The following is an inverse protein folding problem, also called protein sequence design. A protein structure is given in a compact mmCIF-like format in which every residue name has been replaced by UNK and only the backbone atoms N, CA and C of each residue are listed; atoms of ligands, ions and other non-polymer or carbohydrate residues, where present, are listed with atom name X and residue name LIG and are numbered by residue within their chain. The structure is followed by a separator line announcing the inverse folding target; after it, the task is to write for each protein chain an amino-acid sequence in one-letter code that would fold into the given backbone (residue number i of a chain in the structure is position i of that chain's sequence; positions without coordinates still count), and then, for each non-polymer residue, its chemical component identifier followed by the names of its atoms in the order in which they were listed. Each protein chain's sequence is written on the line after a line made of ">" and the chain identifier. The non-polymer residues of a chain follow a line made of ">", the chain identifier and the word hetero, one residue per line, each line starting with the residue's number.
data_IF_720939465446
#
_entry.id   IF_720939465446
#
_cell.length_a   1.000
_cell.length_b   1.000
_cell.length_c   1.000
_cell.angle_alpha   90.00
_cell.angle_beta   90.00
_cell.angle_gamma   90.00
#
_symmetry.space_group_name_H-M   'P 1'
#
loop_
_entity.id
_entity.type
_entity.pdbx_description
1 polymer ?
#
# COMPACT_ATOMS: atom_id res chain seq x y z
N UNK A 1 -36.60 -69.90 22.49
CA UNK A 1 -35.41 -70.09 21.50
C UNK A 1 -34.50 -69.26 21.70
N UNK A 2 -33.54 -69.46 22.69
CA UNK A 2 -31.98 -69.36 22.11
C UNK A 2 -31.29 -68.46 21.76
N UNK A 3 -30.67 -68.00 22.64
CA UNK A 3 -28.85 -68.51 23.51
C UNK A 3 -27.68 -67.83 22.28
N UNK A 4 -27.39 -66.70 22.85
CA UNK A 4 -26.19 -66.68 23.86
C UNK A 4 -24.73 -67.28 22.67
N UNK A 5 -23.87 -66.14 22.97
CA UNK A 5 -22.41 -66.11 22.99
C UNK A 5 -22.00 -64.79 22.67
N UNK A 6 -21.53 -63.85 23.69
CA UNK A 6 -19.86 -63.92 24.27
C UNK A 6 -18.43 -64.41 23.74
N UNK A 7 -18.07 -63.55 23.15
CA UNK A 7 -16.68 -64.01 23.78
C UNK A 7 -15.61 -62.43 23.71
N UNK A 8 -15.63 -62.00 25.36
CA UNK A 8 -14.80 -61.12 25.65
C UNK A 8 -13.00 -61.42 25.48
N UNK A 9 -11.96 -61.12 25.36
CA UNK A 9 -10.79 -60.85 25.90
C UNK A 9 -10.13 -59.28 26.50
N UNK A 10 -9.57 -59.98 27.79
CA UNK A 10 -9.16 -58.54 28.19
C UNK A 10 -7.69 -58.43 28.62
N UNK A 11 -6.83 -57.33 29.32
CA UNK A 11 -5.79 -57.68 29.71
C UNK A 11 -4.40 -57.07 28.97
N UNK A 12 -3.70 -56.31 28.94
CA UNK A 12 -2.62 -55.90 30.30
C UNK A 12 -1.89 -54.31 29.87
N UNK A 13 -2.20 -53.75 31.15
CA UNK A 13 -1.00 -52.82 30.91
C UNK A 13 0.25 -53.11 31.10
N UNK A 14 1.16 -52.08 30.13
CA UNK A 14 2.57 -52.09 30.73
C UNK A 14 3.14 -50.72 30.56
N UNK A 15 3.06 -49.91 32.20
CA UNK A 15 3.92 -49.14 32.20
C UNK A 15 5.75 -49.28 32.02
N UNK A 16 6.19 -48.52 31.24
CA UNK A 16 7.16 -48.32 31.19
C UNK A 16 8.14 -46.89 31.28
N UNK A 17 8.73 -46.41 31.98
CA UNK A 17 9.55 -45.49 32.30
C UNK A 17 10.56 -45.38 31.21
N UNK A 18 10.82 -44.34 30.69
CA UNK A 18 12.10 -43.61 30.27
C UNK A 18 11.79 -42.21 30.31
N UNK A 19 12.50 -41.59 32.00
CA UNK A 19 12.85 -39.99 31.33
C UNK A 19 14.61 -39.58 31.04
N UNK A 20 14.54 -39.02 30.91
CA UNK A 20 15.62 -38.38 30.54
C UNK A 20 16.12 -38.35 28.80
N UNK A 21 16.05 -37.44 27.93
CA UNK A 21 17.28 -36.36 28.12
C UNK A 21 17.25 -35.34 26.34
N UNK A 22 16.59 -34.43 26.68
CA UNK A 22 16.50 -33.45 25.52
C UNK A 22 16.28 -32.37 26.55
N UNK A 23 17.08 -31.98 26.69
CA UNK A 23 17.95 -30.15 27.57
C UNK A 23 17.76 -29.78 26.09
N UNK A 24 17.06 -28.21 26.09
CA UNK A 24 17.28 -26.94 25.50
C UNK A 24 17.68 -27.14 24.09
N UNK A 25 17.26 -26.93 23.00
CA UNK A 25 17.50 -25.96 21.99
C UNK A 25 16.34 -24.83 21.88
N UNK A 26 16.36 -23.97 22.79
CA UNK A 26 15.55 -22.72 22.58
C UNK A 26 15.84 -21.72 20.89
N UNK A 27 15.46 -22.25 19.71
CA UNK A 27 16.15 -21.75 18.77
C UNK A 27 14.47 -22.18 17.79
N UNK A 28 13.37 -21.34 18.41
CA UNK A 28 12.21 -21.32 17.51
C UNK A 28 12.53 -20.38 16.27
N UNK A 29 11.93 -21.06 14.99
CA UNK A 29 12.09 -20.49 13.68
C UNK A 29 12.13 -19.36 13.38
N UNK A 30 10.97 -18.50 14.61
CA UNK A 30 10.84 -17.18 14.41
C UNK A 30 11.58 -16.45 15.24
N UNK A 31 13.18 -17.12 15.79
CA UNK A 31 14.05 -16.38 16.35
C UNK A 31 14.86 -16.06 15.73
N UNK A 32 15.39 -17.14 15.01
CA UNK A 32 16.69 -17.21 13.99
C UNK A 32 16.08 -16.88 12.72
N UNK A 33 14.98 -16.28 12.49
CA UNK A 33 14.34 -15.12 11.42
C UNK A 33 14.83 -13.96 11.64
N UNK A 34 14.48 -13.34 13.18
CA UNK A 34 15.17 -12.00 13.90
C UNK A 34 16.25 -11.76 13.77
N UNK A 35 17.16 -13.11 14.49
CA UNK A 35 18.51 -12.79 14.68
C UNK A 35 19.44 -12.35 12.90
N UNK A 36 18.70 -12.89 12.15
CA UNK A 36 19.21 -12.90 10.82
C UNK A 36 18.66 -11.64 10.39
N UNK A 37 17.92 -11.25 10.41
CA UNK A 37 17.49 -10.16 10.13
C UNK A 37 18.43 -8.47 10.54
N UNK A 38 18.18 -8.72 11.79
CA UNK A 38 19.16 -7.95 12.45
C UNK A 38 21.31 -7.76 11.83
N UNK A 39 21.33 -9.13 11.81
CA UNK A 39 22.59 -8.75 10.63
C UNK A 39 22.99 -8.55 9.72
N UNK A 40 21.56 -8.82 8.77
CA UNK A 40 21.45 -7.97 7.31
C UNK A 40 21.27 -6.75 7.62
N UNK A 41 20.80 -6.47 8.27
CA UNK A 41 20.51 -4.33 8.35
C UNK A 41 21.68 -3.83 8.83
N UNK A 42 22.58 -4.49 9.74
CA UNK A 42 23.52 -3.69 10.00
C UNK A 42 24.52 -3.96 9.14
N UNK A 43 24.98 -5.00 8.00
CA UNK A 43 25.68 -5.37 7.16
C UNK A 43 25.10 -3.76 5.99
N UNK A 44 23.79 -3.92 5.91
CA UNK A 44 23.86 -2.48 4.35
C UNK A 44 23.55 -1.36 4.93
N UNK A 45 23.94 -1.10 6.33
CA UNK A 45 24.41 0.43 6.89
C UNK A 45 25.32 0.86 6.84
N UNK A 46 26.61 -0.18 7.09
CA UNK A 46 28.14 0.07 7.21
C UNK A 46 28.50 0.39 5.56
N UNK A 47 27.93 0.11 4.65
CA UNK A 47 28.53 0.10 3.06
C UNK A 47 28.07 1.76 2.60
N UNK A 48 29.11 1.77 1.82
CA UNK A 48 29.28 3.52 1.52
C UNK A 48 27.69 3.36 0.94
N UNK A 49 26.78 4.13 1.15
CA UNK A 49 25.74 4.83 0.01
C UNK A 49 26.34 5.91 -0.71
N UNK A 50 26.38 5.35 -2.20
CA UNK A 50 26.32 6.35 -2.91
C UNK A 50 25.13 6.40 -4.14
N UNK A 51 24.61 7.98 -4.00
CA UNK A 51 24.07 8.62 -4.69
C UNK A 51 24.29 8.73 -6.45
N UNK A 52 23.45 8.41 -6.72
CA UNK A 52 23.02 8.13 -8.80
C UNK A 52 22.52 9.54 -9.13
N UNK A 53 23.20 9.95 -9.93
CA UNK A 53 22.67 10.66 -10.88
C UNK A 53 21.65 10.30 -12.42
N UNK A 54 20.46 10.44 -12.17
CA UNK A 54 19.26 10.21 -12.43
C UNK A 54 18.92 10.05 -14.28
N UNK A 55 18.63 9.09 -14.26
CA UNK A 55 18.29 9.29 -16.28
C UNK A 55 17.03 10.41 -16.20
N UNK A 56 17.17 10.54 -17.86
CA UNK A 56 16.43 11.83 -18.42
C UNK A 56 14.75 12.14 -18.20
N UNK A 57 14.34 10.61 -17.93
CA UNK A 57 12.99 11.00 -18.30
C UNK A 57 12.30 9.73 -16.87
N UNK A 58 11.49 10.68 -16.12
CA UNK A 58 10.88 10.25 -14.65
C UNK A 58 10.44 9.04 -15.49
N UNK A 59 10.12 7.93 -14.95
CA UNK A 59 8.72 6.69 -14.93
C UNK A 59 7.13 7.12 -14.71
N UNK A 60 7.46 8.81 -13.38
CA UNK A 60 6.29 8.91 -13.28
C UNK A 60 5.80 9.99 -13.66
N UNK A 61 6.39 10.61 -15.03
CA UNK A 61 6.03 11.94 -15.77
C UNK A 61 4.94 11.17 -16.91
N UNK A 62 5.63 9.80 -16.71
CA UNK A 62 4.62 8.72 -18.27
C UNK A 62 3.66 8.52 -17.72
N UNK A 63 3.22 8.29 -16.44
CA UNK A 63 2.07 8.26 -15.23
C UNK A 63 1.70 9.87 -15.19
N UNK A 64 2.31 10.50 -14.91
CA UNK A 64 1.66 11.58 -14.83
C UNK A 64 0.85 12.20 -16.49
N UNK A 65 1.43 11.97 -18.10
CA UNK A 65 1.38 12.17 -18.84
C UNK A 65 -0.01 11.29 -19.74
N UNK A 66 -0.38 10.31 -18.50
CA UNK A 66 -1.08 9.12 -18.78
C UNK A 66 -2.72 9.67 -18.08
N UNK A 67 -2.49 10.69 -17.58
CA UNK A 67 -3.51 11.31 -16.78
C UNK A 67 -4.42 12.21 -17.35
N UNK A 68 -3.41 12.88 -19.15
CA UNK A 68 -4.15 13.61 -19.97
C UNK A 68 -5.55 13.11 -20.46
N UNK A 69 -6.85 14.25 -20.26
CA UNK A 69 -7.93 14.07 -20.94
C UNK A 69 -7.48 13.84 -22.48
N UNK A 70 -8.32 12.65 -22.91
CA UNK A 70 -8.23 12.68 -24.22
C UNK A 70 -9.98 12.99 -24.84
N UNK A 71 -10.72 12.67 -24.21
CA UNK A 71 -11.94 13.12 -24.19
C UNK A 71 -13.04 13.17 -22.43
N UNK A 72 -13.89 14.28 -22.63
CA UNK A 72 -14.63 14.38 -21.17
C UNK A 72 -16.43 15.10 -22.14
N UNK A 73 -16.99 14.70 -21.09
CA UNK A 73 -18.24 14.75 -20.87
C UNK A 73 -19.59 14.78 -20.12
N UNK A 74 -20.90 14.66 -20.48
CA UNK A 74 -21.22 14.00 -19.86
C UNK A 74 -22.40 12.61 -20.44
N UNK A 75 -22.39 11.78 -19.58
CA UNK A 75 -23.25 10.39 -19.59
C UNK A 75 -24.11 10.44 -18.57
N UNK A 76 -24.73 8.96 -18.48
CA UNK A 76 -26.12 8.68 -17.93
C UNK A 76 -25.55 7.14 -17.78
N UNK A 77 -25.43 6.96 -16.60
CA UNK A 77 -25.81 5.60 -15.84
C UNK A 77 -27.64 5.51 -15.22
N UNK A 78 -27.10 5.51 -13.70
CA UNK A 78 -28.76 5.57 -12.88
C UNK A 78 -28.84 7.02 -12.45
N UNK A 79 -28.10 7.55 -12.89
CA UNK A 79 -27.50 9.34 -12.84
C UNK A 79 -26.84 9.75 -13.98
N UNK A 80 -26.48 11.12 -13.91
CA UNK A 80 -26.28 12.08 -14.43
C UNK A 80 -24.83 11.94 -13.91
N UNK A 81 -23.82 11.59 -15.15
CA UNK A 81 -22.12 12.18 -14.54
C UNK A 81 -20.93 12.05 -15.62
N UNK A 82 -20.11 12.90 -15.24
CA UNK A 82 -19.11 13.83 -16.14
C UNK A 82 -18.26 12.92 -15.81
N UNK A 83 -17.90 12.03 -17.02
CA UNK A 83 -16.84 11.20 -17.54
C UNK A 83 -15.39 12.28 -17.94
N UNK A 84 -14.68 11.56 -17.87
CA UNK A 84 -13.46 12.22 -18.47
C UNK A 84 -12.33 10.69 -18.53
N UNK A 85 -12.58 10.63 -19.78
CA UNK A 85 -11.72 9.44 -20.38
C UNK A 85 -10.04 10.45 -20.48
N UNK A 86 -9.01 9.83 -20.00
CA UNK A 86 -7.62 9.91 -19.93
C UNK A 86 -7.00 8.80 -20.59
N UNK A 87 -5.73 9.55 -21.15
CA UNK A 87 -4.91 8.44 -21.77
C UNK A 87 -4.63 6.89 -21.41
N UNK A 88 -5.26 6.64 -19.69
CA UNK A 88 -5.01 5.13 -18.87
C UNK A 88 -6.05 4.94 -18.60
N UNK A 89 -7.07 5.83 -17.99
CA UNK A 89 -8.52 5.82 -17.09
C UNK A 89 -9.64 6.14 -17.40
N UNK A 90 -10.77 6.33 -16.72
CA UNK A 90 -11.78 6.68 -17.14
C UNK A 90 -11.94 7.47 -15.65
N UNK A 91 -12.34 8.08 -15.37
CA UNK A 91 -13.06 9.20 -14.33
C UNK A 91 -14.23 9.72 -14.30
N UNK A 92 -14.78 9.37 -12.98
CA UNK A 92 -16.26 9.89 -13.16
C UNK A 92 -16.26 10.65 -12.08
N UNK A 93 -16.97 11.83 -12.02
CA UNK A 93 -17.57 12.87 -11.22
C UNK A 93 -19.29 13.04 -10.60
N UNK A 94 -19.09 14.08 -9.91
CA UNK A 94 -20.09 14.44 -9.99
C UNK A 94 -20.64 15.36 -10.70
N UNK A 95 -19.98 16.41 -11.08
CA UNK A 95 -20.00 17.34 -12.18
C UNK A 95 -18.84 18.12 -12.82
N UNK A 96 -19.41 19.11 -13.75
CA UNK A 96 -18.26 19.38 -14.69
C UNK A 96 -17.04 20.11 -14.47
N UNK A 97 -17.36 20.70 -13.16
CA UNK A 97 -16.25 20.99 -12.34
C UNK A 97 -15.04 20.14 -11.91
N UNK A 98 -15.39 18.92 -11.82
CA UNK A 98 -14.90 17.72 -10.64
C UNK A 98 -14.34 17.86 -9.50
N UNK A 99 -15.66 18.50 -8.77
CA UNK A 99 -15.28 19.08 -7.43
C UNK A 99 -15.41 17.33 -6.50
N UNK A 100 -16.11 16.69 -7.10
CA UNK A 100 -16.27 15.30 -6.73
C UNK A 100 -15.88 14.76 -7.40
N UNK A 101 -14.64 13.12 -7.05
CA UNK A 101 -14.57 12.55 -7.83
C UNK A 101 -15.39 11.11 -7.39
N UNK A 102 -15.68 10.41 -7.87
CA UNK A 102 -17.12 9.10 -7.59
C UNK A 102 -16.03 8.04 -7.87
N UNK A 103 -15.49 7.72 -8.91
CA UNK A 103 -14.62 6.08 -9.50
C UNK A 103 -13.87 6.84 -10.69
N UNK A 104 -12.65 6.22 -10.43
CA UNK A 104 -11.90 5.83 -11.50
C UNK A 104 -11.56 4.15 -12.13
N UNK A 105 -11.58 4.07 -13.50
CA UNK A 105 -11.37 2.28 -14.20
C UNK A 105 -10.24 3.02 -14.54
N UNK A 106 -9.57 1.76 -14.37
CA UNK A 106 -7.98 1.87 -14.99
C UNK A 106 -8.08 1.03 -16.12
N UNK A 107 -7.70 1.27 -17.44
CA UNK A 107 -8.01 0.69 -18.48
C UNK A 107 -6.26 0.05 -18.90
N UNK A 108 -5.47 0.94 -18.52
CA UNK A 108 -4.11 0.08 -18.71
C UNK A 108 -3.76 -1.58 -18.02
N UNK A 109 -4.77 -1.26 -17.04
CA UNK A 109 -4.44 -2.46 -15.44
C UNK A 109 -5.29 -3.50 -15.85
N UNK A 110 -6.65 -3.62 -16.47
CA UNK A 110 -7.33 -4.64 -16.70
C UNK A 110 -8.05 -4.94 -17.87
N UNK A 111 -7.96 -6.30 -18.65
CA UNK A 111 -8.34 -6.31 -19.66
C UNK A 111 -9.96 -5.79 -19.44
N UNK A 112 -10.33 -5.68 -20.80
CA UNK A 112 -11.56 -5.20 -21.14
C UNK A 112 -12.29 -5.69 -22.66
N UNK A 113 -13.76 -5.43 -23.09
CA UNK A 113 -13.95 -5.10 -24.24
C UNK A 113 -15.52 -4.33 -24.28
N UNK A 114 -15.49 -3.78 -25.19
CA UNK A 114 -16.16 -2.70 -25.44
C UNK A 114 -17.36 -2.86 -26.32
N UNK A 115 -18.53 -2.57 -26.54
CA UNK A 115 -19.61 -3.01 -27.19
C UNK A 115 -20.67 -2.21 -27.36
N UNK A 116 -21.12 -1.10 -28.41
CA UNK A 116 -22.26 -0.29 -28.40
C UNK A 116 -23.59 -0.82 -29.03
N UNK A 117 -24.55 -0.29 -28.42
CA UNK A 117 -26.50 -0.63 -28.78
C UNK A 117 -27.03 0.51 -28.86
N UNK A 118 -26.87 0.96 -30.34
CA UNK A 118 -27.96 2.44 -30.30
C UNK A 118 -27.29 3.63 -29.02
N UNK A 119 -27.45 4.18 -28.55
CA UNK A 119 -26.85 5.27 -27.53
C UNK A 119 -26.08 4.44 -26.09
N UNK A 120 -26.05 3.52 -26.06
CA UNK A 120 -25.31 2.43 -25.01
C UNK A 120 -24.44 2.05 -25.22
N UNK A 121 -23.39 2.40 -24.43
CA UNK A 121 -22.01 2.11 -24.73
C UNK A 121 -21.70 1.05 -23.15
N UNK A 122 -21.28 -0.43 -23.46
CA UNK A 122 -20.93 -1.35 -22.66
C UNK A 122 -19.46 -1.57 -22.40
N UNK A 123 -19.22 -1.20 -21.26
CA UNK A 123 -17.54 -1.68 -20.86
C UNK A 123 -17.53 -2.79 -19.75
N UNK A 124 -16.69 -4.00 -20.51
CA UNK A 124 -16.95 -5.19 -19.62
C UNK A 124 -15.69 -5.67 -19.49
N UNK A 125 -15.37 -5.57 -17.68
CA UNK A 125 -13.79 -5.92 -17.11
C UNK A 125 -13.87 -7.57 -17.55
N UNK A 126 -13.36 -7.96 -18.17
CA UNK A 126 -13.45 -9.75 -18.58
C UNK A 126 -13.39 -10.70 -17.44
N UNK A 127 -11.97 -10.12 -16.87
CA UNK A 127 -11.43 -11.28 -15.79
C UNK A 127 -11.60 -11.03 -14.58
N UNK A 128 -12.84 -9.47 -14.29
CA UNK A 128 -13.02 -8.63 -13.07
C UNK A 128 -14.46 -9.14 -12.83
N UNK A 129 -15.19 -9.87 -14.01
CA UNK A 129 -16.71 -9.86 -13.76
C UNK A 129 -17.49 -8.58 -13.67
N UNK A 130 -17.09 -7.55 -14.07
CA UNK A 130 -17.65 -6.02 -13.89
C UNK A 130 -18.08 -5.97 -14.94
N UNK A 131 -19.23 -4.78 -15.10
CA UNK A 131 -19.65 -4.34 -16.37
C UNK A 131 -20.25 -3.16 -15.63
N UNK A 132 -19.60 -2.10 -16.74
CA UNK A 132 -19.88 -0.80 -16.87
C UNK A 132 -21.01 -0.39 -17.90
N UNK A 133 -22.21 0.60 -17.79
CA UNK A 133 -23.07 1.14 -18.56
C UNK A 133 -22.85 2.59 -19.03
N UNK A 134 -22.77 2.75 -19.70
CA UNK A 134 -23.28 4.32 -20.02
C UNK A 134 -23.79 4.59 -21.80
N UNK A 135 -25.06 5.51 -20.66
CA UNK A 135 -25.61 5.79 -22.21
C UNK A 135 -25.55 7.75 -22.44
N UNK A 136 -25.24 7.33 -23.66
CA UNK A 136 -24.83 9.10 -24.42
C UNK A 136 -26.17 9.51 -24.79
N UNK A 137 -25.84 10.84 -25.18
CA UNK A 137 -27.87 11.69 -25.52
C UNK A 137 -28.22 11.42 -27.36
N UNK A 138 -27.19 10.43 -27.68
CA UNK A 138 -27.59 10.32 -29.22
C UNK A 138 -26.43 9.11 -29.82
N UNK A 139 -27.04 8.70 -30.70
CA UNK A 139 -26.31 7.62 -31.13
C UNK A 139 -25.04 8.19 -31.73
N UNK A 140 -24.40 8.92 -32.35
CA UNK A 140 -23.11 9.92 -32.61
C UNK A 140 -22.69 9.94 -31.53
N UNK A 141 -22.64 10.80 -30.56
CA UNK A 141 -22.32 10.72 -29.37
C UNK A 141 -21.70 9.27 -28.56
N UNK A 142 -22.30 8.39 -28.81
CA UNK A 142 -21.97 7.13 -28.10
C UNK A 142 -20.72 6.59 -29.44
N UNK A 143 -21.29 6.99 -30.39
CA UNK A 143 -19.86 6.56 -31.45
C UNK A 143 -18.56 7.03 -30.97
N UNK A 144 -18.63 8.09 -30.90
CA UNK A 144 -17.43 9.15 -30.39
C UNK A 144 -16.98 8.78 -29.10
N UNK A 145 -17.79 7.91 -28.37
CA UNK A 145 -17.24 7.82 -26.83
C UNK A 145 -16.22 6.72 -27.19
N UNK A 146 -17.13 5.51 -28.00
CA UNK A 146 -16.65 4.35 -28.47
C UNK A 146 -15.43 4.43 -29.36
N UNK A 147 -15.11 5.33 -29.75
CA UNK A 147 -14.18 5.80 -30.83
C UNK A 147 -12.69 6.07 -30.05
N UNK A 148 -13.37 6.81 -29.06
CA UNK A 148 -12.01 7.62 -27.94
C UNK A 148 -11.30 6.21 -27.00
N UNK A 149 -12.67 5.69 -26.55
CA UNK A 149 -12.22 4.63 -25.56
C UNK A 149 -11.17 3.53 -26.21
N UNK A 150 -11.47 3.15 -27.98
CA UNK A 150 -11.26 2.23 -28.14
C UNK A 150 -9.99 2.56 -28.86
N UNK A 151 -9.15 3.72 -29.51
CA UNK A 151 -8.14 4.85 -29.61
C UNK A 151 -7.30 4.35 -27.96
N UNK A 152 -7.80 4.56 -27.11
CA UNK A 152 -6.70 4.54 -25.58
C UNK A 152 -6.62 3.22 -25.67
N UNK A 153 -7.50 2.44 -25.21
CA UNK A 153 -7.74 0.78 -25.39
C UNK A 153 -6.21 0.26 -26.24
N UNK A 154 -6.22 0.20 -27.62
CA UNK A 154 -5.78 -0.24 -28.42
C UNK A 154 -4.39 0.09 -27.98
N UNK A 155 -3.65 1.45 -27.55
CA UNK A 155 -2.94 1.95 -27.40
C UNK A 155 -1.90 1.01 -26.20
N UNK A 156 -2.89 0.22 -25.09
CA UNK A 156 -2.33 -0.84 -24.13
C UNK A 156 -2.84 -2.15 -24.52
N UNK A 157 -3.74 -2.76 -25.61
CA UNK A 157 -3.77 -3.74 -25.83
C UNK A 157 -2.71 -4.97 -25.77
N UNK A 158 -1.14 -4.71 -25.77
CA UNK A 158 0.13 -5.60 -25.75
C UNK A 158 0.54 -5.40 -24.38
N UNK A 159 0.01 -4.73 -23.26
CA UNK A 159 0.64 -4.20 -22.17
C UNK A 159 -0.12 -5.34 -21.28
N UNK A 160 0.17 -6.19 -20.31
CA UNK A 160 0.70 -7.01 -19.54
C UNK A 160 -0.65 -7.14 -18.48
N UNK A 161 -1.66 -7.52 -18.52
CA UNK A 161 -3.27 -6.96 -17.81
C UNK A 161 -3.35 -8.00 -16.48
N UNK A 162 -3.53 -7.05 -15.50
CA UNK A 162 -3.61 -8.31 -14.10
C UNK A 162 -4.92 -8.56 -14.02
N UNK A 163 -5.22 -10.11 -13.81
CA UNK A 163 -5.95 -11.01 -13.04
C UNK A 163 -6.37 -10.95 -11.92
N UNK A 164 -6.84 -10.78 -11.19
CA UNK A 164 -6.91 -10.56 -9.96
C UNK A 164 -8.06 -12.16 -9.39
N UNK A 165 -7.53 -12.42 -8.16
CA UNK A 165 -8.33 -12.74 -7.44
C UNK A 165 -10.10 -12.41 -7.02
N UNK A 166 -10.88 -12.95 -7.44
CA UNK A 166 -12.07 -12.99 -7.33
C UNK A 166 -12.56 -11.79 -6.37
N UNK A 167 -12.19 -12.98 -4.92
CA UNK A 167 -12.02 -12.00 -3.88
C UNK A 167 -11.90 -10.84 -3.96
N UNK A 168 -10.67 -10.05 -4.44
CA UNK A 168 -10.12 -9.34 -4.12
C UNK A 168 -10.47 -8.23 -5.27
N UNK A 169 -11.18 -8.36 -6.39
CA UNK A 169 -11.99 -7.35 -7.43
C UNK A 169 -12.59 -6.43 -6.17
N UNK A 170 -13.31 -6.55 -5.87
CA UNK A 170 -13.65 -5.08 -4.78
C UNK A 170 -12.57 -4.49 -4.11
N UNK A 171 -12.07 -4.69 -3.55
CA UNK A 171 -10.86 -3.84 -3.42
C UNK A 171 -10.00 -2.96 -4.07
N UNK A 172 -10.23 -3.39 -5.68
CA UNK A 172 -9.14 -2.71 -6.95
C UNK A 172 -10.35 -1.89 -7.82
N UNK A 173 -11.38 -2.39 -7.74
CA UNK A 173 -12.25 -2.20 -8.42
C UNK A 173 -12.35 -0.38 -8.74
N UNK A 174 -12.72 0.45 -9.67
CA UNK A 174 -13.34 1.79 -9.18
C UNK A 174 -12.78 2.95 -8.49
N UNK A 175 -11.30 2.54 -8.56
CA UNK A 175 -10.00 3.11 -7.85
C UNK A 175 -8.60 3.28 -8.72
N UNK A 176 -8.37 4.32 -8.15
CA UNK A 176 -6.45 4.30 -8.88
C UNK A 176 -5.43 3.66 -8.62
N UNK A 177 -5.39 2.67 -9.80
CA UNK A 177 -4.79 1.45 -9.51
C UNK A 177 -3.23 1.70 -10.26
N UNK A 178 -2.19 0.55 -10.06
CA UNK A 178 -0.85 0.57 -10.58
C UNK A 178 -0.54 -0.86 -10.18
N UNK A 179 -0.36 -1.71 -10.99
CA UNK A 179 0.73 -3.07 -11.03
C UNK A 179 1.69 -2.56 -10.31
N UNK A 180 2.27 -3.63 -9.02
CA UNK A 180 3.47 -3.65 -8.46
C UNK A 180 4.90 -3.67 -8.94
N UNK A 181 4.90 -3.91 -10.26
CA UNK A 181 6.15 -4.02 -11.30
C UNK A 181 5.95 -2.70 -11.77
N UNK A 182 5.31 -2.04 -11.77
CA UNK A 182 5.25 -0.39 -12.11
C UNK A 182 5.27 0.46 -11.17
N UNK A 183 4.51 -0.18 -9.67
CA UNK A 183 4.72 0.46 -8.66
C UNK A 183 6.54 0.89 -7.98
N UNK A 184 7.26 -0.50 -8.57
CA UNK A 184 8.85 -0.63 -7.83
C UNK A 184 9.15 0.22 -8.84
N UNK A 185 8.88 0.63 -10.16
CA UNK A 185 9.99 1.82 -10.45
C UNK A 185 9.58 2.82 -10.50
N UNK A 186 8.43 3.20 -10.44
CA UNK A 186 7.95 4.48 -10.04
C UNK A 186 7.96 5.84 -8.95
N UNK A 187 8.09 4.40 -7.94
CA UNK A 187 8.23 5.11 -6.60
C UNK A 187 9.69 5.73 -6.25
N UNK A 188 10.12 6.40 -5.22
CA UNK A 188 11.64 7.17 -5.16
C UNK A 188 11.17 7.50 -3.56
N UNK A 189 12.84 8.20 -3.03
CA UNK A 189 13.00 8.06 -1.81
C UNK A 189 12.32 9.39 -1.39
N UNK A 190 11.70 9.28 -0.26
CA UNK A 190 10.83 10.12 0.73
C UNK A 190 9.52 9.73 0.42
N UNK A 191 8.87 9.29 -0.99
CA UNK A 191 7.21 8.98 -1.23
C UNK A 191 6.65 8.30 -0.12
N UNK A 192 5.74 8.30 0.64
CA UNK A 192 4.81 8.10 1.68
C UNK A 192 3.97 6.12 1.08
N UNK A 193 4.28 5.26 1.71
CA UNK A 193 3.55 4.32 1.82
C UNK A 193 2.46 4.12 3.10
N UNK A 194 0.96 4.36 2.46
CA UNK A 194 0.40 4.14 3.40
C UNK A 194 -0.19 2.45 3.42
N UNK A 195 -0.43 2.08 4.08
CA UNK A 195 -1.18 0.59 4.56
C UNK A 195 -2.01 0.29 4.77
N UNK A 196 -3.25 -0.94 4.53
CA UNK A 196 -4.04 -1.49 5.77
C UNK A 196 -3.47 -2.81 5.77
N UNK A 197 -3.78 -3.08 7.32
CA UNK A 197 -3.69 -4.35 7.79
C UNK A 197 -4.91 -5.03 8.17
N UNK A 198 -4.74 -6.40 8.15
CA UNK A 198 -5.78 -7.44 8.59
C UNK A 198 -5.11 -8.13 10.17
N UNK A 199 -5.27 -7.11 11.07
CA UNK A 199 -5.24 -7.64 12.56
C UNK A 199 -6.35 -6.48 13.09
N UNK A 200 -7.19 -7.10 13.83
CA UNK A 200 -8.27 -7.25 14.87
C UNK A 200 -8.21 -5.25 15.33
N UNK A 201 -6.83 -4.84 16.22
CA UNK A 201 -6.42 -3.56 16.44
C UNK A 201 -6.45 -2.45 15.36
N UNK A 202 -5.65 -2.88 14.48
CA UNK A 202 -5.72 -2.37 13.18
C UNK A 202 -7.36 -1.81 12.39
N UNK A 203 -7.69 -2.89 12.55
CA UNK A 203 -9.72 -2.58 12.50
C UNK A 203 -10.11 -1.73 13.34
N UNK A 204 -9.97 -2.06 14.21
CA UNK A 204 -10.39 -1.03 15.47
C UNK A 204 -9.90 0.92 15.44
N UNK A 205 -8.81 0.56 14.69
CA UNK A 205 -8.22 1.71 14.82
C UNK A 205 -9.10 2.59 13.24
N UNK A 206 -8.93 1.94 12.73
CA UNK A 206 -9.47 2.63 11.48
C UNK A 206 -11.27 2.80 11.67
N UNK A 207 -11.67 2.03 11.98
CA UNK A 207 -12.67 2.43 12.62
C UNK A 207 -13.02 3.86 13.24
N UNK A 208 -12.25 3.82 14.71
CA UNK A 208 -12.15 4.58 14.95
C UNK A 208 -11.64 6.51 14.38
N UNK A 209 -10.92 6.32 13.56
CA UNK A 209 -10.18 7.37 12.93
C UNK A 209 -10.94 7.67 11.41
N UNK A 210 -11.42 6.97 11.29
CA UNK A 210 -12.29 7.08 9.39
C UNK A 210 -11.18 6.55 9.01
N UNK A 211 -10.63 6.00 8.85
CA UNK A 211 -9.65 5.61 7.84
C UNK A 211 -9.36 4.66 6.90
N UNK A 212 -8.88 4.55 5.95
CA UNK A 212 -8.67 3.53 4.99
C UNK A 212 -7.26 2.87 5.27
N UNK A 213 -6.69 3.69 5.86
CA UNK A 213 -4.78 3.05 6.16
C UNK A 213 -4.64 3.10 7.69
N UNK A 214 -4.17 2.18 8.33
CA UNK A 214 -3.82 2.18 9.64
C UNK A 214 -2.33 2.43 10.15
N UNK A 215 -1.36 2.46 9.45
CA UNK A 215 0.06 2.16 8.66
C UNK A 215 0.96 3.14 7.77
N UNK A 216 2.23 3.71 8.27
CA UNK A 216 2.76 4.53 7.77
C UNK A 216 4.21 4.15 7.36
N UNK A 217 4.82 4.40 6.46
CA UNK A 217 6.12 3.96 6.21
C UNK A 217 6.70 5.03 4.73
N UNK A 218 8.12 5.12 4.98
CA UNK A 218 8.76 5.92 3.80
C UNK A 218 9.68 5.01 2.99
N UNK A 219 9.51 5.32 1.27
CA UNK A 219 9.91 4.41 0.46
C UNK A 219 11.58 5.17 0.63
N UNK A 220 12.58 4.52 0.45
CA UNK A 220 13.65 4.39 0.02
C UNK A 220 14.09 3.95 -1.21
N UNK A 221 14.84 4.23 -1.98
CA UNK A 221 15.37 4.15 -3.22
C UNK A 221 17.03 4.14 -3.28
N UNK A 222 17.47 3.19 -3.28
CA UNK A 222 18.79 2.92 -3.38
C UNK A 222 19.45 2.94 -4.47
N UNK A 223 20.81 3.18 -4.83
CA UNK A 223 21.77 3.34 -6.17
C UNK A 223 21.40 2.00 -6.94
N UNK A 224 21.61 0.82 -5.87
CA UNK A 224 21.47 -0.55 -7.32
C UNK A 224 19.86 -0.50 -6.74
N UNK A 225 18.88 0.49 -7.35
CA UNK A 225 17.70 0.59 -7.76
C UNK A 225 16.61 0.07 -6.77
N UNK A 226 17.57 -0.96 -5.75
CA UNK A 226 16.35 -2.06 -5.00
C UNK A 226 15.63 -0.68 -3.66
N UNK A 227 14.21 -0.79 -3.68
CA UNK A 227 13.03 -0.66 -2.90
C UNK A 227 13.97 -1.19 -1.71
N UNK A 228 13.65 -0.18 -0.64
CA UNK A 228 13.88 -0.43 0.77
C UNK A 228 12.38 0.38 1.51
N UNK A 229 11.95 -0.29 2.74
CA UNK A 229 10.40 0.46 3.42
C UNK A 229 11.58 0.85 4.83
N UNK A 230 11.55 1.78 5.15
CA UNK A 230 11.97 2.53 6.61
C UNK A 230 10.41 2.27 7.07
N UNK A 231 10.28 1.58 8.50
CA UNK A 231 8.89 1.57 8.93
C UNK A 231 9.24 1.17 10.22
N UNK A 232 8.18 1.58 11.50
CA UNK A 232 8.59 1.02 12.81
C UNK A 232 7.17 0.01 13.15
N UNK A 233 7.18 -0.97 13.56
CA UNK A 233 5.71 -1.54 14.03
C UNK A 233 6.54 -1.77 15.62
N UNK A 234 5.06 -2.82 15.90
CA UNK A 234 5.29 -2.68 17.51
C UNK A 234 6.23 -3.57 18.41
N UNK A 235 6.78 -4.47 17.21
CA UNK A 235 6.95 -6.04 17.16
C UNK A 235 8.99 -6.35 17.08
N UNK A 236 8.70 -5.15 16.30
CA UNK A 236 10.25 -5.18 15.58
C UNK A 236 10.76 -3.53 15.97
N UNK A 237 10.33 -2.78 16.31
CA UNK A 237 10.74 -1.15 16.26
C UNK A 237 11.32 -0.40 14.81
N UNK A 238 11.77 0.23 14.89
CA UNK A 238 12.68 0.71 13.79
C UNK A 238 12.86 -0.43 12.76
N UNK A 239 12.71 -0.69 11.72
CA UNK A 239 13.17 -1.27 10.71
C UNK A 239 13.07 -1.03 9.01
N UNK A 240 14.39 -1.42 8.91
CA UNK A 240 14.62 -1.00 7.52
C UNK A 240 15.10 -2.11 6.32
N UNK A 241 14.33 -2.58 5.85
CA UNK A 241 14.20 -4.17 4.93
C UNK A 241 13.41 -3.66 3.54
N UNK A 242 14.48 -4.49 2.73
CA UNK A 242 14.22 -4.27 1.29
C UNK A 242 12.69 -5.01 0.87
N UNK A 243 12.13 -4.38 -0.21
CA UNK A 243 10.47 -4.52 -0.10
C UNK A 243 10.17 -6.14 -0.31
N UNK A 244 11.24 -6.92 -1.13
CA UNK A 244 10.58 -8.36 -1.23
C UNK A 244 10.62 -8.79 0.28
N UNK A 245 11.66 -8.81 1.57
CA UNK A 245 11.59 -9.26 2.73
C UNK A 245 10.30 -8.50 3.32
N UNK A 246 10.19 -7.14 3.34
CA UNK A 246 9.21 -6.71 3.68
C UNK A 246 7.61 -7.10 3.57
N UNK A 247 7.92 -7.20 2.35
CA UNK A 247 6.13 -8.14 2.07
C UNK A 247 5.93 -8.98 2.43
N UNK A 248 7.11 -10.46 2.56
CA UNK A 248 7.33 -11.18 2.59
C UNK A 248 7.19 -11.66 4.26
N UNK A 249 7.70 -10.69 5.18
CA UNK A 249 7.93 -11.04 6.83
C UNK A 249 6.11 -10.33 6.85
N UNK A 250 5.86 -9.20 6.25
CA UNK A 250 4.65 -8.50 6.42
C UNK A 250 3.28 -9.10 5.63
N UNK A 251 3.04 -9.97 6.05
CA UNK A 251 1.57 -10.63 5.36
C UNK A 251 0.60 -10.41 5.52
N UNK A 252 0.47 -9.82 6.84
CA UNK A 252 -1.04 -9.04 7.25
C UNK A 252 -1.02 -7.36 6.60
N UNK A 253 -0.35 -6.91 5.46
CA UNK A 253 -1.34 -6.24 4.37
C UNK A 253 -1.80 -6.47 3.38
N UNK A 254 -3.09 -6.10 3.84
CA UNK A 254 -3.90 -6.00 3.02
C UNK A 254 -4.15 -5.00 1.50
N UNK A 255 -3.66 -3.73 1.45
CA UNK A 255 -3.86 -2.69 0.82
C UNK A 255 -2.62 -2.21 0.89
N UNK A 256 -2.05 -1.45 -0.56
CA UNK A 256 -0.99 -0.60 -0.14
C UNK A 256 -1.38 0.80 -0.79
N UNK A 257 -0.90 1.75 -0.82
CA UNK A 257 -1.24 3.11 -1.25
C UNK A 257 0.06 4.01 -1.52
N UNK A 258 0.42 4.54 -2.12
CA UNK A 258 1.48 5.36 -2.23
C UNK A 258 1.16 6.70 -2.22
N UNK A 259 1.77 7.77 -2.04
CA UNK A 259 1.37 9.23 -2.60
C UNK A 259 2.89 9.76 -2.40
N UNK A 260 2.76 10.39 -3.56
CA UNK A 260 4.64 11.00 -4.44
C UNK A 260 4.47 12.36 -4.01
N UNK A 261 6.09 12.35 -3.34
CA UNK A 261 6.37 14.17 -3.15
C UNK A 261 6.86 14.43 -4.71
N UNK A 262 6.63 15.85 -4.73
CA UNK A 262 6.85 16.46 -6.18
C UNK A 262 7.57 17.46 -5.76
N UNK A 263 8.24 18.15 -6.75
CA UNK A 263 8.79 19.37 -6.35
C UNK A 263 9.95 19.50 -5.51
N UNK A 264 10.80 18.22 -5.42
CA UNK A 264 11.93 17.91 -4.32
C UNK A 264 12.96 17.81 -4.85
N UNK A 265 14.05 18.02 -3.80
CA UNK A 265 15.49 17.59 -3.93
C UNK A 265 15.39 16.19 -3.58
N UNK A 266 15.55 15.31 -4.58
CA UNK A 266 15.51 14.17 -4.07
C UNK A 266 16.88 13.55 -3.30
N UNK A 267 17.76 13.98 -4.22
CA UNK A 267 19.25 13.76 -3.09
C UNK A 267 19.57 14.20 -2.33
N UNK A 268 18.50 15.03 -1.74
CA UNK A 268 18.75 15.88 -0.35
C UNK A 268 17.98 15.05 0.86
N UNK A 269 16.86 15.11 -0.18
CA UNK A 269 15.90 13.88 0.81
C UNK A 269 16.72 12.56 1.04
N UNK A 270 17.39 11.80 0.21
CA UNK A 270 17.67 10.74 0.67
C UNK A 270 19.01 10.72 1.40
N UNK A 271 20.11 11.66 1.12
CA UNK A 271 20.80 11.82 2.30
C UNK A 271 20.03 12.23 3.36
N UNK A 272 19.31 12.91 4.21
CA UNK A 272 18.62 13.03 4.98
C UNK A 272 18.08 12.53 5.65
N UNK A 273 17.50 11.46 5.00
CA UNK A 273 16.73 10.19 5.69
C UNK A 273 17.93 9.45 5.70
N UNK A 274 19.19 9.31 5.18
CA UNK A 274 20.07 8.43 5.92
C UNK A 274 20.65 8.72 7.17
N UNK A 275 21.04 10.19 7.13
CA UNK A 275 21.60 10.75 8.02
C UNK A 275 20.64 10.22 9.49
N UNK A 276 19.40 10.25 9.43
CA UNK A 276 18.03 10.67 10.57
C UNK A 276 18.19 8.28 10.65
N UNK A 277 18.29 7.88 9.35
CA UNK A 277 18.11 6.08 9.83
C UNK A 277 19.36 5.97 10.29
N UNK A 278 21.15 6.62 10.52
CA UNK A 278 21.84 6.03 11.77
C UNK A 278 21.61 6.91 12.91
N UNK A 279 20.95 7.72 13.40
CA UNK A 279 20.81 8.18 14.37
C UNK A 279 19.45 7.22 15.17
N UNK A 280 18.63 6.87 14.54
CA UNK A 280 17.78 5.69 15.31
C UNK A 280 17.62 4.10 14.68
N UNK A 281 18.37 3.80 13.94
CA UNK A 281 18.95 2.49 14.28
C UNK A 281 19.51 1.60 15.76
N UNK A 282 19.30 0.96 15.46
CA UNK A 282 19.13 -0.19 17.25
C UNK A 282 18.29 0.49 18.21
N UNK A 283 17.50 1.26 18.32
CA UNK A 283 16.47 1.58 19.34
C UNK A 283 15.48 0.79 19.39
N UNK A 284 15.03 -0.36 20.12
CA UNK A 284 14.15 -0.69 20.67
C UNK A 284 12.51 -0.38 20.94
N UNK A 285 11.44 -1.16 20.41
CA UNK A 285 10.17 -0.98 20.70
C UNK A 285 9.93 -1.98 22.44
N UNK A 286 9.10 -1.17 23.52
CA UNK A 286 8.29 -1.48 24.07
C UNK A 286 7.09 -1.23 24.21
N UNK A 287 6.06 -1.56 24.65
CA UNK A 287 4.62 -1.59 24.98
C UNK A 287 4.50 -0.42 25.47
N UNK A 288 3.58 0.54 25.62
CA UNK A 288 3.12 1.87 26.02
C UNK A 288 1.76 2.55 25.55
N UNK A 289 1.06 1.21 25.26
CA UNK A 289 -0.41 1.53 25.16
C UNK A 289 -0.91 1.65 26.49
N UNK A 290 -0.92 1.29 27.32
CA UNK A 290 -1.33 1.39 28.72
C UNK A 290 -1.45 2.68 29.61
N UNK A 291 -0.58 3.42 28.73
CA UNK A 291 -0.38 4.97 29.24
C UNK A 291 -1.19 5.99 28.58
N UNK A 292 -1.66 5.43 27.00
CA UNK A 292 -2.43 6.54 26.21
C UNK A 292 -3.86 5.91 26.77
N UNK A 293 -4.57 5.03 27.11
CA UNK A 293 -5.66 5.45 27.58
C UNK A 293 -6.11 6.12 29.48
N UNK A 294 -5.13 6.41 30.16
CA UNK A 294 -4.88 6.96 31.19
C UNK A 294 -4.32 8.53 31.23
N UNK A 295 -5.26 9.17 30.87
CA UNK A 295 -4.70 10.62 30.99
C UNK A 295 -5.76 10.93 31.94
N UNK A 296 -5.54 10.81 33.05
CA UNK A 296 -5.66 11.58 34.57
C UNK A 296 -4.75 11.43 35.66
N UNK A 297 -3.48 11.61 35.53
CA UNK A 297 -2.27 12.38 36.86
C UNK A 297 -1.15 12.25 36.65
N UNK A 298 -0.93 13.25 36.67
CA UNK A 298 0.78 13.75 36.70
C UNK A 298 1.67 13.45 37.21
N UNK A 299 2.65 13.98 37.19
CA UNK A 299 4.34 13.19 37.90
C UNK A 299 5.42 12.40 37.21
N UNK A 300 6.57 12.92 37.40
CA UNK A 300 7.51 12.61 36.31
C UNK A 300 8.29 11.74 36.50
N UNK A 301 8.72 10.96 35.08
CA UNK A 301 10.29 10.78 35.84
C UNK A 301 10.61 9.67 34.12
N UNK A 302 11.45 9.94 33.39
CA UNK A 302 12.37 9.14 32.79
C UNK A 302 12.17 8.69 31.59
N UNK A 303 13.04 9.58 30.65
CA UNK A 303 13.14 10.25 29.34
C UNK A 303 13.75 8.54 28.87
N UNK A 304 13.07 8.35 28.08
CA UNK A 304 13.32 7.11 27.03
C UNK A 304 12.80 7.12 25.54
N UNK A 305 13.59 7.07 24.69
CA UNK A 305 12.66 7.85 23.01
C UNK A 305 11.92 6.32 22.79
N UNK A 306 10.59 6.58 22.17
CA UNK A 306 10.22 5.71 21.66
C UNK A 306 9.46 6.10 20.06
N UNK A 307 9.10 5.22 18.93
CA UNK A 307 8.60 5.86 18.07
C UNK A 307 7.60 5.35 17.48
N UNK A 308 6.57 5.72 17.26
CA UNK A 308 5.10 5.33 16.42
C UNK A 308 5.43 5.09 14.78
N UNK A 309 4.93 4.58 13.79
CA UNK A 309 5.24 4.42 12.31
C UNK A 309 4.95 5.74 12.27
N UNK A 310 3.75 6.51 12.63
CA UNK A 310 3.25 8.16 12.34
C UNK A 310 4.29 8.85 12.93
N UNK A 311 4.82 8.36 13.78
CA UNK A 311 6.16 9.72 14.17
C UNK A 311 7.57 9.39 14.13
N UNK A 312 7.93 8.02 13.02
CA UNK A 312 9.21 8.19 12.31
C UNK A 312 8.70 8.75 11.02
N UNK A 313 7.43 8.76 11.00
CA UNK A 313 7.65 9.34 9.46
C UNK A 313 7.20 11.07 9.48
N UNK A 314 6.99 11.26 10.70
CA UNK A 314 6.96 12.78 11.18
C UNK A 314 7.87 13.31 11.25
N UNK A 315 9.07 12.86 12.44
CA UNK A 315 10.31 13.12 12.27
C UNK A 315 11.13 13.04 11.51
N UNK A 316 11.27 11.69 10.76
CA UNK A 316 11.94 11.78 9.20
C UNK A 316 11.72 13.18 8.49
N UNK A 317 10.14 13.17 8.08
CA UNK A 317 10.02 14.52 7.47
C UNK A 317 10.46 15.59 7.66
N UNK A 318 10.33 15.94 9.44
CA UNK A 318 10.58 17.30 10.06
C UNK A 318 12.10 17.00 9.71
N UNK A 319 12.94 16.31 9.89
CA UNK A 319 14.46 16.29 9.43
C UNK A 319 14.94 16.43 8.25
N UNK A 320 14.19 16.15 7.15
CA UNK A 320 14.27 16.26 5.85
C UNK A 320 13.82 17.93 5.38
N UNK A 321 12.85 18.59 6.17
CA UNK A 321 13.02 20.13 5.79
C UNK A 321 11.22 19.78 5.17
N UNK A 322 10.50 18.73 4.67
CA UNK A 322 9.68 18.47 4.13
C UNK A 322 8.03 19.15 4.89
N UNK A 323 7.85 18.56 6.48
CA UNK A 323 6.68 19.06 6.99
C UNK A 323 6.85 20.10 7.75
N UNK A 324 6.04 21.48 7.74
CA UNK A 324 6.18 22.70 8.37
C UNK A 324 5.11 22.42 9.62
N UNK A 325 5.17 21.86 10.67
CA UNK A 325 4.45 21.79 11.26
C UNK A 325 4.98 22.03 12.87
N UNK A 326 4.04 22.79 13.50
CA UNK A 326 4.40 22.90 15.17
C UNK A 326 4.23 21.69 15.75
N UNK A 327 3.31 20.78 15.66
CA UNK A 327 2.44 19.91 15.96
C UNK A 327 3.51 18.42 16.81
N UNK A 328 3.43 17.88 18.04
CA UNK A 328 4.56 17.40 18.09
C UNK A 328 5.15 16.07 17.45
N UNK A 329 5.97 15.33 17.18
CA UNK A 329 5.81 14.06 15.90
C UNK A 329 5.28 13.29 16.76
N UNK A 330 5.37 12.78 18.03
CA UNK A 330 4.00 12.17 18.68
C UNK A 330 2.85 12.06 18.79
N UNK A 331 2.02 13.22 17.89
CA UNK A 331 0.94 13.08 18.08
C UNK A 331 0.70 13.08 16.44
N UNK A 332 1.10 12.71 15.80
CA UNK A 332 0.78 12.16 14.40
C UNK A 332 0.18 10.74 14.47
N UNK A 333 -0.89 10.64 13.95
CA UNK A 333 -1.54 9.51 13.63
C UNK A 333 -1.37 9.38 12.01
N UNK A 334 -1.64 8.02 11.68
CA UNK A 334 -1.08 7.07 10.16
C UNK A 334 -2.48 7.84 9.54
N UNK A 335 -3.53 8.14 9.79
CA UNK A 335 -4.84 8.70 9.32
C UNK A 335 -4.23 10.14 8.81
N UNK A 336 -3.28 10.96 9.85
CA UNK A 336 -3.15 12.62 9.18
C UNK A 336 -2.02 12.35 8.16
N UNK A 337 -1.53 11.46 7.54
CA UNK A 337 -0.26 11.27 6.29
C UNK A 337 -1.72 10.60 5.29
N UNK A 338 -3.32 10.86 5.15
CA UNK A 338 -3.97 10.40 3.97
C UNK A 338 -4.80 11.71 3.71
N UNK A 339 -4.66 12.67 4.56
CA UNK A 339 -4.90 13.87 4.51
C UNK A 339 -3.80 14.51 3.42
N UNK A 340 -4.81 15.89 3.22
CA UNK A 340 -3.60 17.02 2.66
C UNK A 340 -2.55 17.46 4.08
N UNK A 341 -1.33 17.48 3.80
CA UNK A 341 -0.42 17.56 4.54
C UNK A 341 0.32 18.87 4.61
N UNK A 342 0.58 19.83 5.17
CA UNK A 342 0.84 21.14 5.61
C UNK A 342 2.31 20.91 5.23
N UNK A 343 3.05 20.73 3.84
CA UNK A 343 4.36 20.57 3.45
C UNK A 343 5.19 21.99 3.08
N UNK A 344 6.68 22.03 3.47
CA UNK A 344 6.88 22.84 3.09
C UNK A 344 6.94 23.69 1.87
N UNK A 345 7.21 24.83 1.56
CA UNK A 345 7.10 26.00 0.27
C UNK A 345 7.00 25.76 -1.30
N UNK A 346 6.17 25.00 -2.11
CA UNK A 346 6.33 24.36 -3.28
C UNK A 346 6.49 22.67 -3.05
N UNK A 347 6.25 22.26 -2.18
CA UNK A 347 6.46 20.69 -1.88
C UNK A 347 4.63 20.33 -2.35
N UNK A 348 4.62 19.31 -3.38
CA UNK A 348 3.26 19.25 -3.34
C UNK A 348 3.65 17.15 -3.02
N UNK A 349 2.37 17.29 -2.81
CA UNK A 349 2.47 15.36 -2.57
C UNK A 349 1.14 14.83 -2.98
N UNK A 350 0.67 13.75 -4.29
CA UNK A 350 0.11 13.31 -5.02
C UNK A 350 -0.89 12.92 -4.17
N UNK A 351 -2.90 12.18 -4.26
CA UNK A 351 -3.67 11.77 -4.15
C UNK A 351 -2.88 10.06 -3.91
N UNK A 352 -3.76 9.27 -2.88
CA UNK A 352 -3.68 7.99 -2.98
C UNK A 352 -3.21 6.95 -4.55
N UNK A 353 -2.53 6.69 -5.04
CA UNK A 353 -2.10 5.63 -5.74
C UNK A 353 -2.12 4.09 -5.62
N UNK A 354 -3.05 3.39 -5.85
CA UNK A 354 -3.41 1.83 -5.28
C UNK A 354 -2.36 1.10 -5.92
N UNK A 355 -1.85 0.13 -5.04
CA UNK A 355 -0.85 -1.25 -5.67
C UNK A 355 -1.53 -2.26 -5.27
N UNK A 356 -1.72 -2.95 -7.06
CA UNK A 356 -1.97 -3.62 -7.21
C UNK A 356 -1.29 -4.72 -6.88
N UNK A 357 -0.99 -5.87 -5.50
CA UNK A 357 -0.10 -6.84 -5.07
C UNK A 357 -0.06 -7.93 -5.61
N UNK A 358 1.12 -8.58 -5.96
CA UNK A 358 1.12 -9.64 -6.78
C UNK A 358 0.81 -11.01 -5.92
N UNK A 359 0.50 -10.85 -4.58
CA UNK A 359 -0.32 -11.69 -3.75
C UNK A 359 -2.23 -11.85 -4.22
N UNK A 360 -2.19 -10.73 -4.86
CA UNK A 360 -3.77 -10.52 -5.05
C UNK A 360 -4.00 -11.13 -6.53
N UNK A 361 -3.16 -11.60 -7.17
CA UNK A 361 -3.30 -11.71 -8.22
C UNK A 361 -3.37 -13.52 -8.48
N UNK A 362 -4.63 -13.64 -9.65
CA UNK A 362 -5.03 -15.10 -10.18
C UNK A 362 -3.66 -15.93 -10.50
N UNK A 363 -3.22 -17.09 -9.60
CA UNK A 363 -2.42 -17.79 -10.78
C UNK A 363 -2.23 -18.00 -12.03
N UNK A 364 -1.69 -17.58 -12.80
CA UNK A 364 -1.83 -18.26 -14.35
C UNK A 364 -1.90 -19.25 -14.31
#
# INVERSE_FOLDING_TARGET
>A
MLEIRKRSISIQNNQNLMLDCYLTSECSPKRLKRDSQKSQQATLLTSPIRCIQKNNVNDFDIYLDGNQTVKEGWLYQNKRVYVQLTRQSIKEYNDEQKQQLLRILSLKEFELTITQEKQLIKIKFTHLQQTVLYQAKDIIEAKMWVNSLNIVFDKYRNYPKNRLQIQEVPRYFGIDVISEDYFLKIVESGDLLLFETNNTGAKLQRIFTNTKYDHVAIAIKMANKYLFIFDANADTGVTFLEWSQFIEVNDLYEKLAIRKLMNVNRIEIEKKIIEFLQQVHGKKYEVTISKLFRQKSLSPSKKNDTYFCSELVAKAYKNCGLLESEKACSSFWPVEFTKPLKLSKDVLITDDIVVILKKHLAVK
#
